data_IF_744057537531
#
_entry.id   IF_744057537531
#
_cell.length_a   1.000
_cell.length_b   1.000
_cell.length_c   1.000
_cell.angle_alpha   90.00
_cell.angle_beta   90.00
_cell.angle_gamma   90.00
#
_symmetry.space_group_name_H-M   'P 1'
#
loop_
_entity.id
_entity.type
_entity.pdbx_description
1 polymer ?
#
# COMPACT_ATOMS: atom_id res chain seq x y z
N UNK A 1 -16.36 -17.39 21.27
CA UNK A 1 -15.77 -15.74 21.82
C UNK A 1 -14.18 -15.26 21.55
N UNK A 2 -14.47 -14.56 21.01
CA UNK A 2 -13.70 -13.59 20.46
C UNK A 2 -12.65 -13.27 21.92
N UNK A 3 -11.59 -13.77 21.59
CA UNK A 3 -11.02 -13.28 23.06
C UNK A 3 -9.95 -11.91 22.91
N UNK A 4 -10.69 -11.31 23.50
CA UNK A 4 -10.27 -9.98 23.29
C UNK A 4 -8.63 -9.85 23.03
N UNK A 5 -8.04 -9.38 21.84
CA UNK A 5 -6.46 -9.17 21.90
C UNK A 5 -6.01 -8.16 22.11
N UNK A 6 -6.85 -7.57 22.54
CA UNK A 6 -6.04 -5.90 23.27
C UNK A 6 -5.62 -6.09 24.49
N UNK A 7 -4.96 -7.01 25.44
CA UNK A 7 -4.24 -7.88 26.55
C UNK A 7 -3.16 -7.12 26.76
N UNK A 8 -2.40 -6.28 25.45
CA UNK A 8 -0.67 -5.68 25.20
C UNK A 8 -1.45 -4.50 25.08
N UNK A 9 -0.40 -3.66 25.51
CA UNK A 9 -0.52 -2.38 25.24
C UNK A 9 0.15 -2.21 24.21
N UNK A 10 -0.48 -0.62 23.31
CA UNK A 10 0.26 -0.72 21.94
C UNK A 10 1.52 -0.01 21.81
N UNK A 11 1.61 0.14 22.90
CA UNK A 11 3.72 0.14 22.79
C UNK A 11 4.69 -0.93 22.89
N UNK A 12 3.64 -1.93 23.81
CA UNK A 12 4.43 -3.13 23.69
C UNK A 12 4.45 -3.99 22.53
N UNK A 13 3.28 -3.66 21.82
CA UNK A 13 3.24 -4.17 20.46
C UNK A 13 3.92 -3.59 19.32
N UNK A 14 4.13 -2.29 19.39
CA UNK A 14 4.87 -2.05 18.31
C UNK A 14 5.94 -1.68 18.45
N UNK A 15 6.56 -2.38 20.24
CA UNK A 15 8.42 -2.77 19.97
C UNK A 15 8.69 -4.01 19.75
N UNK A 16 7.28 -5.15 19.94
CA UNK A 16 7.63 -6.24 19.34
C UNK A 16 7.84 -6.32 17.93
N UNK A 17 6.94 -5.73 17.17
CA UNK A 17 6.87 -5.33 15.42
C UNK A 17 8.06 -5.08 15.41
N UNK A 18 8.67 -3.72 16.02
CA UNK A 18 10.17 -2.96 15.39
C UNK A 18 10.92 -4.33 15.64
N UNK A 19 11.07 -5.29 16.96
CA UNK A 19 11.86 -5.86 16.99
C UNK A 19 12.11 -7.05 15.90
N UNK A 20 10.59 -8.08 15.39
CA UNK A 20 10.51 -8.85 14.23
C UNK A 20 10.70 -8.01 12.92
N UNK A 21 10.54 -6.91 12.73
CA UNK A 21 10.65 -6.24 11.74
C UNK A 21 12.39 -6.50 11.37
N UNK A 22 12.89 -6.46 12.11
CA UNK A 22 14.62 -6.34 11.83
C UNK A 22 15.12 -7.64 11.21
N UNK A 23 14.21 -9.37 11.60
CA UNK A 23 14.23 -10.34 10.80
C UNK A 23 13.49 -10.62 9.39
N UNK A 24 12.24 -9.72 9.89
CA UNK A 24 10.89 -9.91 8.43
C UNK A 24 10.48 -8.69 8.11
N UNK A 25 11.45 -8.13 6.82
CA UNK A 25 10.92 -6.89 6.52
C UNK A 25 9.25 -6.96 6.46
N UNK A 26 8.42 -5.62 6.96
CA UNK A 26 6.92 -5.34 6.52
C UNK A 26 6.85 -4.49 5.80
N UNK A 27 5.81 -4.66 4.52
CA UNK A 27 4.85 -3.76 3.75
C UNK A 27 4.25 -3.64 3.83
N UNK A 28 3.61 -2.00 4.04
CA UNK A 28 2.04 -2.19 3.79
C UNK A 28 1.53 -2.29 2.71
N UNK A 29 -0.09 -2.40 2.17
CA UNK A 29 -0.49 -2.38 0.89
C UNK A 29 -1.55 -1.23 1.72
N UNK A 30 -1.37 -0.02 0.60
CA UNK A 30 -2.71 0.63 1.24
C UNK A 30 -3.84 1.56 -0.28
N UNK A 31 -4.56 0.82 -0.61
CA UNK A 31 -5.45 0.66 -1.20
C UNK A 31 -6.05 1.77 -0.91
N UNK A 32 -6.46 2.82 -1.94
CA UNK A 32 -7.13 4.11 -2.02
C UNK A 32 -8.14 4.44 -3.02
N UNK A 33 -9.15 4.97 -3.26
CA UNK A 33 -9.76 5.86 -4.61
C UNK A 33 -8.94 7.41 -4.21
N UNK A 34 -9.04 8.07 -5.55
CA UNK A 34 -8.64 9.38 -5.36
C UNK A 34 -9.62 10.49 -4.26
N UNK A 35 -10.79 10.46 -4.44
CA UNK A 35 -11.89 10.91 -3.49
C UNK A 35 -11.51 10.68 -1.81
N UNK A 36 -11.07 10.13 -1.96
CA UNK A 36 -10.45 9.62 -0.36
C UNK A 36 -9.56 10.66 0.60
N UNK A 37 -9.15 10.91 -0.45
CA UNK A 37 -7.79 11.95 -0.13
C UNK A 37 -8.62 13.17 0.32
N UNK A 38 -9.62 13.81 0.45
CA UNK A 38 -10.13 14.72 0.73
C UNK A 38 -10.74 13.87 2.51
N UNK A 39 -10.87 13.10 2.83
CA UNK A 39 -11.97 12.74 3.39
C UNK A 39 -10.69 12.55 4.84
N UNK A 40 -11.07 13.11 6.06
CA UNK A 40 -10.37 13.04 7.33
C UNK A 40 -10.16 11.23 7.85
N UNK A 41 -10.73 10.70 7.39
CA UNK A 41 -9.87 9.39 7.38
C UNK A 41 -9.02 8.77 7.25
N UNK A 42 -8.65 8.82 5.87
CA UNK A 42 -7.17 8.54 5.27
C UNK A 42 -6.67 9.85 5.77
N UNK A 43 -6.31 11.15 5.98
CA UNK A 43 -5.58 12.15 6.90
C UNK A 43 -5.24 11.64 8.03
N UNK A 44 -6.16 11.17 8.53
CA UNK A 44 -5.76 10.37 10.21
C UNK A 44 -4.70 9.45 9.63
N UNK A 45 -5.08 8.27 9.15
CA UNK A 45 -4.50 7.20 8.67
C UNK A 45 -2.33 7.12 8.46
N UNK A 46 -2.88 8.47 7.58
CA UNK A 46 -1.58 8.71 7.22
C UNK A 46 -0.72 9.65 8.33
N UNK A 47 -1.55 10.30 9.20
CA UNK A 47 -0.98 11.09 9.98
C UNK A 47 -0.11 9.74 11.12
N UNK A 48 -1.36 8.69 11.54
CA UNK A 48 -0.40 7.13 12.77
C UNK A 48 0.61 6.92 11.78
N UNK A 49 0.65 7.00 10.10
CA UNK A 49 1.48 6.20 9.54
C UNK A 49 3.26 6.59 9.95
N UNK A 50 3.05 8.34 10.04
CA UNK A 50 4.25 8.84 10.27
C UNK A 50 5.13 8.47 11.53
N UNK A 51 4.71 8.35 12.29
CA UNK A 51 4.81 7.66 13.28
C UNK A 51 5.35 6.08 13.19
N UNK A 52 5.43 5.54 12.70
CA UNK A 52 5.52 3.79 12.14
C UNK A 52 6.81 3.67 11.38
N UNK A 53 7.75 3.03 12.49
CA UNK A 53 8.96 3.05 12.57
C UNK A 53 9.73 1.53 11.77
N UNK A 54 8.93 0.33 11.87
CA UNK A 54 8.73 -0.55 11.33
C UNK A 54 8.38 -1.12 9.91
N UNK A 55 7.90 -0.38 9.74
CA UNK A 55 7.69 -0.54 8.12
C UNK A 55 8.60 -0.20 6.96
N UNK A 56 8.88 -0.83 6.25
CA UNK A 56 10.05 -0.95 5.12
C UNK A 56 9.66 0.19 4.13
N UNK A 57 8.28 -0.18 3.34
CA UNK A 57 8.20 -0.15 2.50
C UNK A 57 6.24 0.66 2.58
N UNK A 58 6.04 1.32 2.08
CA UNK A 58 4.12 1.51 1.99
C UNK A 58 4.16 1.78 0.37
N UNK A 59 3.04 0.90 0.05
CA UNK A 59 2.44 0.81 -1.34
C UNK A 59 1.09 1.48 -1.93
N UNK A 60 0.80 2.34 -2.10
CA UNK A 60 -0.44 2.73 -2.32
C UNK A 60 -0.93 2.57 -3.51
N UNK A 61 -1.79 2.03 -3.22
CA UNK A 61 -2.51 1.66 -4.96
C UNK A 61 -3.94 2.46 -5.07
N UNK A 62 -3.41 3.65 -6.35
CA UNK A 62 -4.70 5.01 -6.61
C UNK A 62 -5.01 4.17 -7.55
N UNK A 63 -6.64 4.30 -7.26
CA UNK A 63 -7.71 4.29 -8.23
C UNK A 63 -8.57 5.18 -8.29
N UNK A 64 -9.51 5.56 -9.54
CA UNK A 64 -9.82 6.42 -10.08
C UNK A 64 -9.35 7.98 -10.50
N UNK A 65 -8.26 7.76 -10.61
CA UNK A 65 -7.54 9.22 -10.75
C UNK A 65 -6.77 9.48 -11.97
N UNK A 66 -7.45 10.58 -12.48
CA UNK A 66 -7.06 11.62 -13.62
C UNK A 66 -5.24 11.66 -13.31
N UNK A 67 -4.33 12.05 -14.78
CA UNK A 67 -2.77 12.65 -14.72
C UNK A 67 -2.75 13.39 -13.45
N UNK A 68 -3.44 14.27 -13.17
CA UNK A 68 -3.16 15.96 -12.37
C UNK A 68 -3.43 15.05 -11.04
N UNK A 69 -4.58 14.34 -11.09
CA UNK A 69 -5.12 13.91 -9.05
C UNK A 69 -4.07 12.40 -8.98
N UNK A 70 -3.74 12.24 -9.54
CA UNK A 70 -2.19 11.22 -9.40
C UNK A 70 -0.89 11.63 -8.72
N UNK A 71 -0.43 13.25 -10.14
CA UNK A 71 0.41 14.08 -9.12
C UNK A 71 0.03 14.86 -7.70
N UNK A 72 -1.48 15.15 -7.64
CA UNK A 72 -1.81 15.83 -6.46
C UNK A 72 -1.64 14.80 -5.39
N UNK A 73 -2.13 13.34 -6.16
CA UNK A 73 -1.78 11.98 -4.50
C UNK A 73 -0.05 12.16 -4.28
N UNK A 74 0.44 12.35 -5.09
CA UNK A 74 1.98 12.04 -5.16
C UNK A 74 2.38 13.23 -3.94
N UNK A 75 2.24 14.37 -4.20
CA UNK A 75 2.40 14.95 -3.33
C UNK A 75 2.02 14.90 -2.16
N UNK A 76 0.68 14.66 -1.89
CA UNK A 76 -0.04 14.21 -0.53
C UNK A 76 0.58 12.96 0.69
N UNK A 77 0.93 11.97 -0.24
CA UNK A 77 1.88 11.18 0.14
C UNK A 77 3.11 11.82 0.42
N UNK A 78 3.88 12.82 0.44
CA UNK A 78 5.23 13.18 0.31
C UNK A 78 5.67 13.33 1.77
N UNK A 79 4.44 13.52 2.18
CA UNK A 79 4.88 13.72 4.49
C UNK A 79 5.22 12.27 5.19
N UNK A 80 4.95 10.71 4.03
CA UNK A 80 5.36 10.02 4.94
C UNK A 80 7.07 9.72 4.72
N UNK A 81 7.98 9.33 6.02
CA UNK A 81 8.73 9.05 6.12
C UNK A 81 9.45 7.63 5.42
N UNK A 82 8.78 6.86 5.72
CA UNK A 82 9.11 5.83 4.90
C UNK A 82 8.78 6.04 3.41
N UNK A 83 10.14 4.59 2.90
CA UNK A 83 9.95 4.85 1.53
C UNK A 83 8.41 4.27 1.06
N UNK A 84 7.88 4.69 0.35
CA UNK A 84 6.87 4.61 -0.88
C UNK A 84 6.22 4.65 -1.92
N UNK A 85 5.28 4.09 -2.52
CA UNK A 85 5.35 4.40 -3.92
C UNK A 85 4.06 4.39 -3.97
N UNK A 86 3.58 5.10 -4.84
CA UNK A 86 1.77 5.06 -5.68
C UNK A 86 1.69 4.54 -6.73
N UNK A 87 0.79 3.73 -6.88
CA UNK A 87 0.73 2.89 -8.21
C UNK A 87 -1.09 3.01 -8.45
N UNK A 88 -0.47 3.91 -9.66
CA UNK A 88 -1.35 4.84 -10.55
C UNK A 88 -2.36 3.73 -11.17
N UNK A 89 -3.25 3.31 -10.65
CA UNK A 89 -4.52 2.07 -11.27
C UNK A 89 -4.80 2.17 -13.02
N UNK A 90 -4.78 3.68 -13.10
CA UNK A 90 -5.80 4.66 -14.06
C UNK A 90 -4.54 4.87 -15.63
N UNK A 91 -3.01 4.57 -15.12
CA UNK A 91 -2.24 5.03 -15.63
C UNK A 91 -1.73 4.64 -17.02
N UNK A 92 -0.45 4.85 -17.79
CA UNK A 92 -0.84 4.09 -19.29
C UNK A 92 0.56 2.80 -18.81
N UNK A 93 0.99 2.98 -17.63
CA UNK A 93 1.89 1.58 -17.38
C UNK A 93 1.17 0.77 -16.82
N UNK A 94 0.11 0.82 -16.02
CA UNK A 94 -0.96 0.17 -15.83
C UNK A 94 -1.64 -0.17 -16.99
N UNK A 95 -2.31 0.12 -17.83
CA UNK A 95 -3.21 -0.03 -18.82
C UNK A 95 -2.48 -0.92 -19.34
N UNK A 96 -1.31 -0.59 -19.94
CA UNK A 96 -0.20 -1.99 -21.25
C UNK A 96 0.09 -3.45 -20.49
N UNK A 97 0.33 -2.93 -18.72
CA UNK A 97 0.06 -4.91 -18.07
C UNK A 97 -1.15 -5.11 -17.80
N UNK A 98 -2.24 -4.37 -18.05
CA UNK A 98 -3.58 -5.21 -18.41
C UNK A 98 -3.66 -5.47 -19.31
N UNK A 99 -3.54 -5.08 -20.37
CA UNK A 99 -3.83 -5.40 -21.78
C UNK A 99 -2.87 -7.05 -21.83
N UNK A 100 -1.59 -6.64 -21.43
CA UNK A 100 -0.82 -7.95 -21.53
C UNK A 100 -0.96 -9.07 -21.03
N UNK A 101 -1.82 -8.76 -19.48
CA UNK A 101 -2.18 -9.67 -18.59
C UNK A 101 -3.86 -10.38 -19.39
N UNK A 102 -4.23 -9.52 -19.80
CA UNK A 102 -5.70 -10.39 -20.83
C UNK A 102 -5.19 -11.02 -21.94
N UNK A 103 -4.08 -10.87 -23.08
CA UNK A 103 -4.01 -11.07 -23.90
C UNK A 103 -2.91 -13.16 -23.21
N UNK A 104 -2.89 -13.15 -21.64
CA UNK A 104 -2.92 -14.23 -21.04
C UNK A 104 -3.70 -15.39 -20.54
N UNK A 105 -4.91 -14.57 -20.34
CA UNK A 105 -6.02 -14.78 -19.88
C UNK A 105 -5.73 -14.64 -18.34
N UNK A 106 -5.04 -13.85 -17.47
CA UNK A 106 -4.58 -13.97 -16.33
C UNK A 106 -5.53 -12.36 -15.89
N UNK A 107 -5.89 -11.64 -16.65
CA UNK A 107 -6.45 -10.29 -16.15
C UNK A 107 -7.67 -10.57 -15.49
N UNK A 108 -7.96 -9.55 -13.93
CA UNK A 108 -8.59 -9.62 -13.47
C UNK A 108 -10.13 -9.44 -13.79
N UNK A 109 -11.14 -9.97 -13.81
CA UNK A 109 -12.31 -10.26 -14.56
C UNK A 109 -13.65 -8.96 -13.80
N UNK A 110 -13.03 -8.59 -12.82
CA UNK A 110 -13.74 -7.34 -12.16
C UNK A 110 -12.72 -6.52 -11.61
N UNK A 111 -13.06 -5.20 -11.84
CA UNK A 111 -12.58 -3.85 -11.23
C UNK A 111 -13.14 -3.32 -9.86
N UNK A 112 -12.19 -3.40 -8.79
CA UNK A 112 -12.84 -2.22 -7.57
C UNK A 112 -11.16 -3.23 -6.60
N UNK A 113 -11.91 -2.67 -4.96
CA UNK A 113 -10.72 -3.20 -4.10
C UNK A 113 -9.77 -4.25 -4.11
N UNK A 114 -10.23 -5.18 -4.51
CA UNK A 114 -9.46 -6.88 -4.45
C UNK A 114 -8.82 -6.67 -6.05
N UNK A 115 -9.16 -6.05 -6.60
CA UNK A 115 -8.23 -5.70 -8.27
C UNK A 115 -7.15 -5.01 -7.85
N UNK A 116 -7.15 -3.80 -7.05
CA UNK A 116 -6.33 -2.97 -6.82
C UNK A 116 -5.19 -3.28 -5.63
N UNK A 117 -5.63 -4.56 -5.05
CA UNK A 117 -4.81 -4.93 -3.80
C UNK A 117 -4.20 -6.25 -4.60
N UNK A 118 -4.43 -6.50 -5.27
CA UNK A 118 -3.71 -8.12 -6.18
C UNK A 118 -2.79 -7.42 -7.15
N UNK A 119 -2.97 -5.95 -7.98
CA UNK A 119 -1.65 -5.41 -8.60
C UNK A 119 -0.50 -4.94 -7.54
N UNK A 120 -0.98 -4.06 -5.97
CA UNK A 120 0.03 -4.14 -5.30
C UNK A 120 0.56 -5.10 -4.93
N UNK A 121 0.01 -6.20 -4.57
CA UNK A 121 0.88 -7.66 -4.44
C UNK A 121 2.09 -7.98 -5.27
N UNK A 122 1.44 -7.72 -6.60
CA UNK A 122 2.07 -7.91 -7.81
C UNK A 122 3.73 -7.35 -7.79
N UNK A 123 2.92 -5.70 -7.45
CA UNK A 123 4.27 -4.87 -7.32
C UNK A 123 5.33 -5.18 -6.19
N UNK A 124 4.57 -5.59 -5.31
CA UNK A 124 5.49 -5.78 -3.84
C UNK A 124 6.27 -7.29 -4.27
N UNK A 125 6.03 -8.21 -5.30
CA UNK A 125 6.57 -9.53 -5.46
C UNK A 125 7.46 -9.09 -6.51
N UNK A 126 7.69 -8.05 -6.88
CA UNK A 126 8.36 -7.59 -7.91
C UNK A 126 9.84 -6.84 -7.44
N UNK A 127 9.60 -6.45 -5.68
CA UNK A 127 11.17 -6.17 -4.93
C UNK A 127 11.72 -7.37 -5.35
N UNK A 128 13.49 -6.92 -5.33
CA UNK A 128 14.27 -7.85 -4.73
C UNK A 128 14.18 -8.30 -3.70
N UNK A 129 13.85 -9.90 -3.62
CA UNK A 129 13.92 -10.68 -2.27
C UNK A 129 15.29 -10.48 -1.41
N UNK A 130 15.40 -10.11 -0.33
CA UNK A 130 16.10 -9.55 0.35
C UNK A 130 16.22 -11.03 1.50
N UNK A 131 15.88 -12.01 1.08
CA UNK A 131 16.19 -13.20 1.81
C UNK A 131 17.67 -14.49 1.92
N UNK A 132 18.47 -13.43 0.91
CA UNK A 132 19.01 -14.46 0.67
C UNK A 132 20.83 -13.46 1.71
N UNK A 133 20.72 -13.41 3.00
CA UNK A 133 21.33 -13.08 3.40
C UNK A 133 22.12 -13.82 5.05
#
# INVERSE_FOLDING_TARGET
>A
TLHNLSTRSQEGLEEELGEFAKDCPMTLVLPCLYSELAQPALAKIVQELTGVEYLEHIVIGLDRATEAEYRHALDYFSVLPQPHTVIWNDGPRMASLQKRLGELGLAPTSLGKGCNVWYCFGFVQSFPCRLSR
#
